data_IF_669328563901
#
_entry.id   IF_669328563901
#
_cell.length_a   1.000
_cell.length_b   1.000
_cell.length_c   1.000
_cell.angle_alpha   90.00
_cell.angle_beta   90.00
_cell.angle_gamma   90.00
#
_symmetry.space_group_name_H-M   'P 1'
#
loop_
_entity.id
_entity.type
_entity.pdbx_description
1 polymer ?
#
# COMPACT_ATOMS: atom_id res chain seq x y z
N UNK A 1 39.41 1.51 4.95
CA UNK A 1 38.29 2.12 3.86
C UNK A 1 37.04 2.03 4.72
N UNK A 2 36.99 3.13 6.15
CA UNK A 2 36.71 4.67 5.72
C UNK A 2 35.34 5.39 5.13
N UNK A 3 34.83 5.58 6.10
CA UNK A 3 33.42 6.25 6.18
C UNK A 3 32.30 6.66 5.04
N UNK A 4 31.24 5.91 5.97
CA UNK A 4 29.83 6.22 5.23
C UNK A 4 28.90 6.28 6.56
N UNK A 5 29.26 7.06 7.81
CA UNK A 5 28.73 7.47 8.96
C UNK A 5 28.18 8.88 8.43
N UNK A 6 27.02 8.89 7.84
CA UNK A 6 26.43 10.60 7.53
C UNK A 6 25.41 10.30 5.97
N UNK A 7 25.44 9.13 5.23
CA UNK A 7 24.49 9.25 3.96
C UNK A 7 22.75 9.36 4.86
N UNK A 8 22.34 10.67 4.72
CA UNK A 8 21.17 10.85 4.83
C UNK A 8 20.32 9.71 4.09
N UNK A 9 19.87 8.73 5.09
CA UNK A 9 19.55 7.04 4.35
C UNK A 9 17.63 8.07 4.47
N UNK A 10 16.91 8.04 2.76
CA UNK A 10 15.52 8.09 3.21
C UNK A 10 15.24 7.30 2.13
N UNK A 11 14.01 6.84 3.66
CA UNK A 11 13.01 5.58 3.12
C UNK A 11 11.73 6.27 2.80
N UNK A 12 11.31 5.41 1.07
CA UNK A 12 9.85 5.59 0.58
C UNK A 12 9.46 3.98 0.97
N UNK A 13 8.43 4.29 1.64
CA UNK A 13 7.56 3.48 1.71
C UNK A 13 5.95 3.33 0.90
N UNK A 14 5.60 2.31 0.33
CA UNK A 14 4.41 2.64 -1.04
C UNK A 14 3.45 1.19 -0.18
N UNK A 15 2.43 1.70 0.02
CA UNK A 15 1.49 0.48 0.23
C UNK A 15 0.35 0.76 -0.98
N UNK A 16 0.32 -0.68 -1.05
CA UNK A 16 -0.73 -0.57 -1.95
C UNK A 16 -1.89 -1.37 -1.29
N UNK A 17 -3.19 -0.77 -1.02
CA UNK A 17 -4.29 -1.71 -0.96
C UNK A 17 -5.43 -2.46 -1.76
N UNK A 18 -5.50 -3.28 -1.22
CA UNK A 18 -6.90 -3.99 -2.31
C UNK A 18 -8.26 -3.61 -1.78
N UNK A 19 -9.02 -2.80 -2.49
CA UNK A 19 -10.09 -2.34 -2.32
C UNK A 19 -11.89 -2.47 -2.78
N UNK A 20 -11.10 -3.51 -3.46
CA UNK A 20 -12.16 -4.75 -3.97
C UNK A 20 -13.62 -4.71 -3.17
N UNK A 21 -14.81 -3.86 -3.42
CA UNK A 21 -16.06 -3.64 -2.90
C UNK A 21 -16.61 -5.37 -2.79
N UNK A 22 -16.36 -6.66 -3.81
CA UNK A 22 -17.37 -7.40 -3.36
C UNK A 22 -16.72 -8.60 -2.34
N UNK A 23 -15.54 -8.28 -2.11
CA UNK A 23 -15.07 -8.87 -0.89
C UNK A 23 -15.22 -8.10 0.26
N UNK A 24 -14.82 -6.99 0.12
CA UNK A 24 -14.76 -6.44 1.55
C UNK A 24 -16.53 -6.30 2.00
N UNK A 25 -17.45 -6.51 1.01
CA UNK A 25 -19.07 -6.80 1.34
C UNK A 25 -19.29 -8.00 1.34
N UNK A 26 -18.97 -9.12 0.82
CA UNK A 26 -18.77 -10.49 1.81
C UNK A 26 -18.47 -10.53 3.24
N UNK A 27 -16.97 -10.01 3.38
CA UNK A 27 -16.53 -10.34 4.37
C UNK A 27 -16.96 -9.14 5.93
N UNK A 28 -17.86 -8.38 5.28
CA UNK A 28 -18.22 -7.55 6.46
C UNK A 28 -20.02 -8.45 6.61
N UNK A 29 -20.36 -9.02 5.98
CA UNK A 29 -21.82 -9.91 6.28
C UNK A 29 -21.45 -11.25 6.65
N UNK A 30 -20.11 -11.23 6.65
CA UNK A 30 -19.39 -13.09 7.51
C UNK A 30 -18.79 -12.57 9.09
N UNK A 31 -18.38 -11.78 8.68
CA UNK A 31 -17.57 -11.00 10.08
C UNK A 31 -17.43 -9.83 10.50
N UNK A 32 -18.82 -9.43 10.70
CA UNK A 32 -19.25 -8.29 11.21
C UNK A 32 -18.15 -7.43 11.91
N UNK A 33 -17.21 -7.91 12.27
CA UNK A 33 -15.97 -6.86 13.46
C UNK A 33 -14.62 -6.44 12.55
N UNK A 34 -14.57 -6.87 11.35
CA UNK A 34 -13.63 -6.22 10.09
C UNK A 34 -14.31 -5.46 9.30
N UNK A 35 -13.83 -4.70 9.23
CA UNK A 35 -14.51 -3.81 7.92
C UNK A 35 -13.23 -2.63 7.05
N UNK A 36 -13.70 -2.60 6.11
CA UNK A 36 -12.44 -1.65 5.55
C UNK A 36 -12.07 -0.34 5.70
N UNK A 37 -12.93 0.33 7.03
CA UNK A 37 -12.49 1.05 7.47
C UNK A 37 -11.82 0.95 8.72
N UNK A 38 -12.00 0.10 9.60
CA UNK A 38 -10.77 -0.48 10.06
C UNK A 38 -9.68 -0.90 9.76
N UNK A 39 -9.49 -1.39 8.56
CA UNK A 39 -8.50 -1.98 7.57
C UNK A 39 -7.68 -0.19 7.61
N UNK A 40 -8.07 0.53 7.04
CA UNK A 40 -7.73 2.06 6.49
C UNK A 40 -7.35 2.49 8.26
N UNK A 41 -7.60 2.56 9.27
CA UNK A 41 -7.32 2.99 10.47
C UNK A 41 -5.98 2.00 11.13
N UNK A 42 -6.19 0.97 10.71
CA UNK A 42 -4.60 0.07 10.74
C UNK A 42 -3.65 0.57 9.86
N UNK A 43 -3.77 0.81 8.48
CA UNK A 43 -2.83 1.10 7.75
C UNK A 43 -2.29 2.38 8.15
N UNK A 44 -3.09 3.98 8.33
CA UNK A 44 -3.25 4.75 8.68
C UNK A 44 -1.97 5.05 10.00
N UNK A 45 -2.29 4.22 11.05
CA UNK A 45 -1.53 4.27 12.12
C UNK A 45 -0.44 3.85 12.16
N UNK A 46 -0.20 2.67 10.88
CA UNK A 46 1.30 1.99 10.41
C UNK A 46 1.89 3.03 9.29
N UNK A 47 1.21 3.75 8.65
CA UNK A 47 2.06 4.89 7.85
C UNK A 47 2.04 5.56 8.64
N UNK A 48 1.60 6.32 10.07
CA UNK A 48 2.37 7.34 10.61
C UNK A 48 3.48 7.10 11.00
N UNK A 49 3.46 5.39 11.44
CA UNK A 49 4.27 5.02 12.56
C UNK A 49 5.88 5.19 11.69
N UNK A 50 5.52 4.82 10.30
CA UNK A 50 6.77 4.99 9.11
C UNK A 50 7.24 6.39 9.00
N UNK A 51 6.24 7.60 8.96
CA UNK A 51 7.03 8.88 9.00
C UNK A 51 7.89 9.01 10.90
N UNK A 52 7.26 8.84 11.36
CA UNK A 52 7.71 8.94 12.47
C UNK A 52 9.27 8.48 13.21
N UNK A 53 9.67 7.59 12.13
CA UNK A 53 10.75 6.43 12.37
C UNK A 53 12.08 7.51 11.45
N UNK A 54 11.59 8.11 10.69
CA UNK A 54 12.76 9.22 9.99
C UNK A 54 11.88 10.58 9.13
N UNK A 55 12.62 11.82 9.47
CA UNK A 55 11.81 13.05 9.16
C UNK A 55 11.63 13.17 7.51
N UNK A 56 13.00 12.10 6.90
CA UNK A 56 12.76 12.16 5.34
C UNK A 56 11.88 10.90 4.73
N UNK A 57 11.96 10.11 5.32
CA UNK A 57 10.50 9.11 5.29
C UNK A 57 9.73 9.73 4.10
N UNK A 58 9.25 9.04 3.05
CA UNK A 58 8.18 9.14 1.97
C UNK A 58 7.51 8.29 2.43
N UNK A 59 6.14 8.68 1.95
CA UNK A 59 5.14 7.59 2.05
C UNK A 59 4.18 7.84 0.72
N UNK A 60 3.54 6.45 0.13
CA UNK A 60 2.23 6.89 -0.74
C UNK A 60 1.70 5.88 -0.52
N UNK A 61 0.34 5.88 -0.85
CA UNK A 61 -0.98 4.59 -0.48
C UNK A 61 -1.35 4.66 -1.88
N UNK A 62 -1.93 3.38 -2.27
CA UNK A 62 -2.43 2.94 -3.80
C UNK A 62 -3.40 2.46 -3.83
N UNK A 63 -4.45 2.46 -4.03
CA UNK A 63 -5.81 1.89 -3.82
C UNK A 63 -5.70 0.86 -5.14
N UNK A 64 -5.82 -0.38 -5.22
CA UNK A 64 -6.05 -1.50 -6.43
C UNK A 64 -7.63 -1.54 -6.10
N UNK A 65 -8.12 -1.20 -7.16
CA UNK A 65 -9.57 -1.37 -7.29
C UNK A 65 -9.61 -2.47 -8.72
N UNK A 66 -10.96 -3.12 -9.07
CA UNK A 66 -11.34 -3.56 -10.34
C UNK A 66 -10.94 -3.20 -11.20
N UNK A 67 -11.47 -1.86 -11.43
CA UNK A 67 -11.56 -1.52 -13.03
C UNK A 67 -10.03 -0.37 -13.24
N UNK A 68 -9.76 0.26 -12.13
CA UNK A 68 -8.64 1.31 -12.03
C UNK A 68 -7.71 1.12 -10.43
N UNK A 69 -6.28 1.72 -10.73
CA UNK A 69 -5.46 2.19 -9.60
C UNK A 69 -5.68 3.56 -9.02
N UNK A 70 -5.84 3.85 -8.18
CA UNK A 70 -5.56 5.16 -7.85
C UNK A 70 -4.67 5.69 -6.62
N UNK A 71 -4.13 6.43 -6.56
CA UNK A 71 -3.24 6.89 -5.12
C UNK A 71 -4.44 7.87 -4.44
N UNK A 72 -4.07 7.20 -3.10
CA UNK A 72 -5.00 7.57 -2.17
C UNK A 72 -3.95 8.79 -1.11
N UNK A 73 -2.71 8.54 -1.53
CA UNK A 73 -1.53 9.62 -1.10
C UNK A 73 -0.24 9.24 -1.71
N UNK A 74 0.39 10.05 -2.28
CA UNK A 74 0.05 11.64 -2.15
C UNK A 74 -1.08 12.58 -3.08
N UNK A 75 -1.32 13.13 -2.93
CA UNK A 75 -2.39 13.73 -4.19
C UNK A 75 -1.72 14.69 -4.90
N UNK A 76 -2.16 13.99 -6.22
CA UNK A 76 -1.23 14.64 -7.27
C UNK A 76 -1.33 15.75 -7.81
N UNK A 77 -0.38 16.53 -7.64
CA UNK A 77 -0.24 18.78 -7.44
C UNK A 77 -1.37 19.27 -8.45
N UNK A 78 -2.06 18.77 -9.16
CA UNK A 78 -3.27 19.71 -9.82
C UNK A 78 -5.02 19.31 -9.04
N UNK A 79 -4.67 18.29 -7.91
CA UNK A 79 -6.08 18.38 -7.46
C UNK A 79 -5.92 18.84 -6.03
N UNK A 80 -5.21 19.77 -5.53
CA UNK A 80 -5.65 20.01 -4.15
C UNK A 80 -6.77 20.23 -3.52
N UNK A 81 -7.43 19.49 -3.15
CA UNK A 81 -8.57 19.83 -2.49
C UNK A 81 -8.56 20.72 -1.53
N UNK A 82 -9.45 21.62 -1.17
CA UNK A 82 -9.30 22.61 -0.31
C UNK A 82 -8.76 21.70 1.07
N UNK A 83 -8.27 21.83 2.10
CA UNK A 83 -7.23 21.54 2.77
C UNK A 83 -8.65 22.44 3.77
N UNK A 84 -9.71 21.70 4.64
CA UNK A 84 -10.06 22.19 5.79
C UNK A 84 -8.82 22.02 6.99
N UNK A 85 -8.50 23.22 6.87
CA UNK A 85 -7.55 23.91 8.12
C UNK A 85 -8.31 23.28 9.52
N UNK A 86 -8.30 22.05 10.19
CA UNK A 86 -8.69 22.54 11.75
C UNK A 86 -7.28 23.07 12.85
N UNK A 87 -7.99 23.56 13.74
CA UNK A 87 -7.16 24.98 14.65
C UNK A 87 -6.10 23.71 15.33
N UNK A 88 -4.80 24.42 14.72
CA UNK A 88 -3.71 24.79 15.39
C UNK A 88 -2.82 24.05 16.15
N UNK A 89 -2.08 22.67 15.90
CA UNK A 89 -1.50 22.29 16.94
C UNK A 89 0.00 21.61 15.84
N UNK A 90 0.78 22.52 16.11
CA UNK A 90 2.10 22.50 14.64
C UNK A 90 3.34 21.04 14.45
N UNK A 91 2.56 20.20 15.21
CA UNK A 91 3.61 18.53 14.78
C UNK A 91 2.44 17.34 13.79
N UNK A 92 0.98 17.48 14.16
CA UNK A 92 0.34 16.24 14.13
C UNK A 92 -0.41 16.82 13.05
N UNK A 93 -0.63 18.13 12.33
CA UNK A 93 -1.60 17.78 11.14
C UNK A 93 -0.82 17.31 9.71
N UNK A 94 0.15 16.92 9.37
CA UNK A 94 0.81 16.36 8.47
C UNK A 94 0.19 14.87 8.50
N UNK A 95 0.20 14.46 9.89
CA UNK A 95 -0.47 13.07 10.04
C UNK A 95 -1.85 12.89 9.77
N UNK A 96 -2.78 13.67 10.50
CA UNK A 96 -3.77 14.26 10.52
C UNK A 96 -4.36 13.99 9.04
N UNK A 97 -3.70 15.19 8.05
CA UNK A 97 -4.11 15.09 6.78
C UNK A 97 -3.81 13.82 5.91
N UNK A 98 -2.50 13.32 5.98
CA UNK A 98 -2.32 11.57 5.54
C UNK A 98 -3.65 10.96 6.04
N UNK A 99 -4.47 10.86 7.54
CA UNK A 99 -5.49 9.72 7.45
C UNK A 99 -6.42 10.56 6.62
N UNK A 100 -6.95 11.67 7.08
CA UNK A 100 -8.11 12.58 6.50
C UNK A 100 -8.01 12.21 4.64
N UNK A 101 -7.12 12.49 4.04
CA UNK A 101 -6.76 12.73 2.55
C UNK A 101 -7.04 10.60 1.75
N UNK A 102 -6.42 9.64 2.91
CA UNK A 102 -6.60 8.48 2.44
C UNK A 102 -8.00 7.94 2.20
N UNK A 103 -8.88 8.83 3.91
CA UNK A 103 -10.48 8.43 4.41
C UNK A 103 -11.08 9.19 3.02
N UNK A 104 -10.86 10.96 2.72
CA UNK A 104 -11.38 11.29 1.71
C UNK A 104 -11.38 10.62 0.17
N UNK A 105 -10.61 10.39 -0.02
CA UNK A 105 -10.41 9.55 -1.90
C UNK A 105 -11.00 8.21 -1.69
N UNK A 106 -10.60 7.11 -0.52
CA UNK A 106 -11.49 6.18 -0.33
C UNK A 106 -12.89 6.25 -0.62
N UNK A 107 -13.16 7.08 0.24
CA UNK A 107 -14.90 7.74 0.29
C UNK A 107 -15.08 7.79 -1.12
N UNK A 108 -14.58 8.73 -1.99
CA UNK A 108 -14.89 9.29 -3.62
C UNK A 108 -14.49 7.72 -4.51
N UNK A 109 -14.17 6.76 -4.30
CA UNK A 109 -14.14 5.48 -4.91
C UNK A 109 -15.04 5.07 -4.58
N UNK A 110 -15.61 4.24 -3.88
CA UNK A 110 -16.60 4.32 -3.51
C UNK A 110 -18.09 4.68 -3.83
N UNK A 111 -18.14 5.96 -3.90
CA UNK A 111 -19.38 7.14 -4.01
C UNK A 111 -19.24 6.70 -5.71
N UNK A 112 -17.98 6.40 -5.97
CA UNK A 112 -18.09 6.83 -7.93
C UNK A 112 -18.58 5.17 -8.40
N UNK A 113 -18.00 4.35 -7.95
CA UNK A 113 -18.75 3.19 -7.90
C UNK A 113 -20.15 2.84 -7.63
N UNK A 114 -20.24 3.31 -6.65
CA UNK A 114 -22.22 3.32 -6.97
C UNK A 114 -22.92 3.92 -7.53
N UNK A 115 -22.23 5.36 -7.92
CA UNK A 115 -22.76 5.74 -9.43
C UNK A 115 -22.87 5.20 -10.54
N UNK A 116 -21.78 4.61 -11.01
CA UNK A 116 -21.43 3.59 -11.91
C UNK A 116 -22.60 2.41 -12.22
N UNK A 117 -23.08 1.58 -10.64
CA UNK A 117 -23.72 0.38 -10.13
C UNK A 117 -25.31 1.62 -10.74
N UNK A 118 -25.31 2.57 -10.23
CA UNK A 118 -26.95 3.11 -9.94
C UNK A 118 -27.43 3.60 -11.48
N UNK A 119 -26.37 3.67 -12.08
CA UNK A 119 -26.28 4.37 -13.62
C UNK A 119 -26.50 2.96 -14.32
N UNK A 120 -26.30 1.85 -14.05
CA UNK A 120 -26.10 0.34 -15.04
C UNK A 120 -27.49 -0.28 -14.54
N UNK A 121 -28.31 -0.67 -15.36
CA UNK A 121 -29.77 -1.22 -15.32
C UNK A 121 -29.74 -2.79 -15.46
N UNK A 122 -28.69 -3.41 -15.60
CA UNK A 122 -28.07 -4.89 -15.43
C UNK A 122 -26.82 -5.11 -14.45
N UNK A 123 -27.10 -6.22 -13.74
CA UNK A 123 -25.98 -5.92 -12.78
C UNK A 123 -24.87 -6.71 -13.41
N UNK A 124 -23.71 -5.83 -13.90
CA UNK A 124 -22.75 -6.93 -14.12
C UNK A 124 -21.87 -7.90 -13.00
N UNK A 125 -21.55 -9.33 -14.00
CA UNK A 125 -20.82 -9.90 -13.10
C UNK A 125 -19.64 -9.28 -12.89
N UNK A 126 -19.74 -7.98 -12.48
CA UNK A 126 -18.30 -7.24 -11.70
C UNK A 126 -17.45 -8.16 -11.70
N UNK A 127 -15.85 -8.53 -12.42
CA UNK A 127 -14.87 -9.12 -12.08
C UNK A 127 -14.49 -8.79 -10.94
N UNK A 128 -14.52 -9.93 -10.45
CA UNK A 128 -13.81 -10.04 -8.70
C UNK A 128 -12.51 -9.73 -8.43
N UNK A 129 -11.90 -9.05 -9.53
CA UNK A 129 -10.70 -9.50 -9.51
C UNK A 129 -9.82 -8.17 -9.21
N UNK A 130 -9.46 -7.84 -7.91
CA UNK A 130 -8.62 -6.58 -8.32
C UNK A 130 -7.41 -6.47 -8.99
N UNK A 131 -6.68 -5.42 -9.55
CA UNK A 131 -6.18 -4.74 -10.64
C UNK A 131 -4.43 -4.21 -9.55
N UNK A 132 -4.55 -5.14 -9.77
CA UNK A 132 -2.86 -5.01 -8.32
C UNK A 132 -1.85 -5.10 -9.33
N UNK A 133 -1.46 -5.65 -10.57
CA UNK A 133 -0.57 -5.89 -11.23
C UNK A 133 -0.49 -4.35 -11.97
N UNK A 134 -1.60 -3.58 -12.04
CA UNK A 134 -1.68 -2.32 -12.66
C UNK A 134 -1.07 -1.13 -11.46
N UNK A 135 -1.60 -1.43 -10.27
CA UNK A 135 -1.27 -0.52 -8.85
C UNK A 135 -0.10 -0.98 -8.84
N UNK A 136 0.88 -1.91 -8.93
CA UNK A 136 2.62 -2.16 -8.86
C UNK A 136 3.06 -1.42 -9.71
N UNK A 137 2.67 -1.91 -11.32
CA UNK A 137 3.16 -0.85 -12.36
C UNK A 137 3.47 0.58 -11.79
N UNK A 138 2.44 1.02 -11.39
CA UNK A 138 2.02 2.74 -11.07
C UNK A 138 3.05 2.99 -10.05
N UNK A 139 3.15 2.44 -8.90
CA UNK A 139 4.23 1.75 -7.46
C UNK A 139 5.58 2.38 -8.23
N UNK A 140 5.57 1.35 -9.16
CA UNK A 140 7.06 1.24 -9.71
C UNK A 140 7.78 2.70 -10.27
N UNK A 141 6.42 2.82 -11.21
CA UNK A 141 6.85 4.21 -12.02
C UNK A 141 7.03 5.50 -11.15
N UNK A 142 6.47 5.57 -9.74
CA UNK A 142 6.47 6.75 -8.75
C UNK A 142 7.62 6.19 -8.29
N UNK A 143 7.91 5.34 -7.73
CA UNK A 143 9.09 4.88 -6.98
C UNK A 143 10.58 5.42 -8.01
N UNK A 144 10.63 5.16 -9.16
CA UNK A 144 11.56 5.38 -10.25
C UNK A 144 11.92 7.26 -10.07
N UNK A 145 10.60 7.77 -10.46
CA UNK A 145 10.82 9.23 -10.41
C UNK A 145 10.91 9.92 -9.39
N UNK A 146 10.98 9.26 -8.00
CA UNK A 146 11.33 9.56 -6.50
C UNK A 146 13.13 9.76 -6.56
N UNK A 147 13.47 8.65 -7.02
CA UNK A 147 15.10 8.22 -7.03
C UNK A 147 15.56 9.18 -7.84
N UNK A 148 14.80 9.27 -9.19
CA UNK A 148 15.47 10.95 -10.01
C UNK A 148 15.34 12.19 -10.15
N UNK A 149 14.43 12.01 -8.57
CA UNK A 149 14.43 13.62 -7.69
C UNK A 149 15.30 14.01 -7.09
N UNK A 150 15.65 12.74 -6.07
CA UNK A 150 16.70 13.10 -5.01
C UNK A 150 17.87 13.70 -5.42
N UNK A 151 18.81 14.36 -4.56
CA UNK A 151 19.41 15.27 -4.60
C UNK A 151 20.60 14.18 -4.83
N UNK A 152 22.26 14.73 -5.54
CA UNK A 152 22.93 13.87 -5.89
C UNK A 152 23.74 13.42 -4.46
N UNK A 153 24.18 11.95 -3.74
CA UNK A 153 24.32 11.92 -2.73
C UNK A 153 23.58 10.73 -1.70
N UNK A 154 22.41 11.56 -2.08
CA UNK A 154 21.42 10.55 -0.87
C UNK A 154 21.04 9.19 -1.48
N UNK A 155 20.83 8.33 -0.78
CA UNK A 155 20.56 6.86 -0.99
C UNK A 155 18.63 6.98 -0.97
N UNK A 156 18.16 6.71 -1.96
CA UNK A 156 16.23 6.20 -1.29
C UNK A 156 16.19 4.79 -1.36
N UNK A 157 16.06 4.30 -0.05
CA UNK A 157 15.52 2.98 0.06
C UNK A 157 13.74 2.52 -0.51
N UNK A 158 13.59 2.10 -1.36
CA UNK A 158 11.81 1.90 -1.67
C UNK A 158 11.46 0.86 -1.04
N UNK A 159 10.35 0.33 -0.56
CA UNK A 159 10.04 -1.08 0.09
C UNK A 159 8.32 -0.57 -0.81
N UNK A 160 8.05 -1.82 -0.90
CA UNK A 160 6.18 -1.83 -1.70
C UNK A 160 6.10 -3.14 -0.77
N UNK A 161 4.97 -2.65 0.21
CA UNK A 161 3.42 -3.25 0.75
C UNK A 161 2.26 -3.33 0.03
N UNK A 162 2.02 -4.79 -0.08
CA UNK A 162 0.70 -5.10 -0.62
C UNK A 162 0.22 -6.22 0.13
N UNK A 163 -0.85 -5.03 0.60
CA UNK A 163 -2.34 -5.85 1.21
C UNK A 163 -3.37 -6.36 0.38
N UNK A 164 -3.52 -7.79 0.58
CA UNK A 164 -4.61 -8.58 -0.62
C UNK A 164 -5.64 -8.97 0.71
N UNK A 165 -6.69 -8.89 0.10
CA UNK A 165 -8.11 -9.50 0.41
C UNK A 165 -8.16 -10.45 -0.31
N UNK A 166 -8.65 -10.06 -1.79
CA UNK A 166 -9.67 -10.56 -3.07
C UNK A 166 -8.90 -11.77 -3.20
N UNK A 167 -9.04 -12.87 -4.02
CA UNK A 167 -8.91 -13.77 -5.11
C UNK A 167 -7.77 -13.47 -6.12
N UNK A 168 -7.06 -14.39 -6.30
CA UNK A 168 -6.02 -14.29 -7.50
C UNK A 168 -6.65 -14.68 -8.92
N UNK A 169 -6.45 -13.42 -9.43
CA UNK A 169 -6.81 -13.54 -11.23
C UNK A 169 -5.34 -14.31 -12.57
N UNK A 170 -5.78 -15.25 -12.13
CA UNK A 170 -4.74 -16.21 -13.37
C UNK A 170 -4.34 -15.18 -14.93
N UNK A 171 -5.32 -14.31 -15.03
CA UNK A 171 -4.95 -13.51 -16.95
C UNK A 171 -4.17 -12.61 -15.89
N UNK A 172 -4.17 -11.94 -14.54
CA UNK A 172 -3.48 -10.87 -14.82
C UNK A 172 -1.36 -11.73 -14.58
N UNK A 173 -1.66 -12.65 -14.37
CA UNK A 173 -0.31 -13.43 -14.02
C UNK A 173 0.33 -12.84 -14.57
N UNK A 174 0.70 -12.65 -16.15
CA UNK A 174 2.10 -12.09 -16.92
C UNK A 174 2.38 -10.72 -16.86
N UNK A 175 1.12 -9.69 -16.55
CA UNK A 175 1.39 -8.43 -16.50
C UNK A 175 1.79 -8.02 -14.72
N UNK A 176 1.55 -9.05 -13.80
CA UNK A 176 2.34 -9.11 -12.82
C UNK A 176 3.75 -9.20 -12.35
N UNK A 177 3.81 -10.23 -12.73
CA UNK A 177 5.10 -11.35 -12.95
C UNK A 177 6.25 -9.91 -13.55
N UNK A 178 5.65 -9.15 -14.63
CA UNK A 178 6.80 -8.64 -15.40
C UNK A 178 6.78 -6.96 -14.62
N UNK A 179 5.88 -6.59 -13.66
CA UNK A 179 6.11 -5.57 -12.97
C UNK A 179 6.99 -6.48 -11.58
N UNK A 180 6.86 -7.28 -10.97
CA UNK A 180 7.62 -7.90 -10.00
C UNK A 180 9.32 -8.27 -10.73
N UNK A 181 9.54 -8.48 -11.78
CA UNK A 181 10.70 -8.63 -12.00
C UNK A 181 11.75 -7.20 -12.81
N UNK A 182 10.69 -6.22 -12.52
CA UNK A 182 10.73 -5.07 -12.73
C UNK A 182 11.36 -4.06 -11.56
N UNK A 183 10.57 -4.80 -10.56
CA UNK A 183 10.86 -4.10 -9.01
C UNK A 183 12.24 -4.61 -8.89
N UNK A 184 12.16 -5.82 -9.03
CA UNK A 184 13.65 -6.57 -8.72
C UNK A 184 14.92 -6.00 -9.62
N UNK A 185 14.47 -5.72 -10.64
CA UNK A 185 15.80 -4.97 -11.11
C UNK A 185 16.03 -3.38 -10.97
N UNK A 186 14.88 -2.94 -9.95
CA UNK A 186 14.86 -1.29 -9.50
C UNK A 186 15.58 -1.64 -8.05
N UNK A 187 15.55 -3.34 -7.08
CA UNK A 187 16.41 -3.14 -6.08
C UNK A 187 15.08 -3.30 -4.89
N UNK A 188 13.61 -3.09 -5.21
CA UNK A 188 12.57 -2.55 -4.54
C UNK A 188 12.26 -4.17 -3.78
N UNK A 189 11.99 -4.22 -2.80
CA UNK A 189 11.27 -4.95 -1.90
C UNK A 189 10.17 -4.67 -1.95
N UNK A 190 9.29 -6.33 -2.19
CA UNK A 190 7.68 -6.57 -2.01
C UNK A 190 7.60 -7.38 -0.90
N UNK A 191 6.89 -7.12 0.12
CA UNK A 191 6.07 -7.49 1.52
C UNK A 191 4.91 -7.83 1.06
N UNK A 192 4.21 -8.99 1.53
CA UNK A 192 2.65 -8.97 0.81
C UNK A 192 2.33 -9.21 2.36
N UNK A 193 0.81 -8.88 2.46
CA UNK A 193 -0.39 -8.85 3.37
C UNK A 193 -1.12 -9.92 3.01
N UNK A 194 -1.55 -10.79 3.19
CA UNK A 194 -2.99 -11.52 2.95
C UNK A 194 -4.05 -11.51 4.00
N UNK A 195 -5.48 -11.03 3.78
CA UNK A 195 -6.04 -11.16 4.60
C UNK A 195 -6.90 -12.51 4.70
N UNK A 196 -6.88 -13.17 4.10
CA UNK A 196 -7.95 -13.87 3.91
C UNK A 196 -7.08 -15.87 2.99
N UNK A 197 -7.06 -15.65 1.36
CA UNK A 197 -6.49 -16.84 0.77
C UNK A 197 -5.31 -16.83 0.23
N UNK A 198 -4.69 -17.93 0.85
CA UNK A 198 -3.29 -17.92 0.45
C UNK A 198 -3.29 -17.51 -1.29
N UNK A 199 -2.19 -16.46 -1.98
CA UNK A 199 -1.79 -15.93 -3.29
C UNK A 199 -0.24 -16.85 -3.06
N UNK A 200 -0.36 -17.90 -4.14
CA UNK A 200 0.72 -18.49 -4.65
C UNK A 200 1.71 -17.65 -5.26
N UNK A 201 0.83 -16.60 -6.19
CA UNK A 201 1.44 -15.53 -7.01
C UNK A 201 2.39 -14.46 -6.29
N UNK A 202 1.71 -14.00 -4.83
CA UNK A 202 2.63 -13.31 -4.09
C UNK A 202 3.31 -13.61 -3.08
N UNK A 203 3.15 -14.84 -3.25
CA UNK A 203 4.86 -16.08 -2.74
C UNK A 203 5.77 -15.97 -3.40
N UNK A 204 5.65 -16.02 -4.85
CA UNK A 204 6.45 -15.99 -5.76
C UNK A 204 6.94 -14.67 -5.53
N UNK A 205 6.37 -13.66 -5.66
CA UNK A 205 6.90 -11.84 -5.73
C UNK A 205 7.71 -11.51 -4.42
N UNK A 206 7.65 -12.31 -3.42
CA UNK A 206 8.07 -12.17 -2.29
C UNK A 206 9.18 -12.79 -2.38
N UNK A 207 9.52 -14.13 -2.47
CA UNK A 207 10.72 -15.12 -3.38
C UNK A 207 11.71 -14.06 -3.99
N UNK A 208 11.02 -13.68 -5.12
CA UNK A 208 12.19 -12.72 -6.43
C UNK A 208 12.92 -12.25 -5.82
N UNK A 209 11.93 -11.24 -4.79
CA UNK A 209 12.60 -10.02 -4.09
C UNK A 209 13.01 -9.68 -3.25
N UNK A 210 13.14 -11.34 -2.32
CA UNK A 210 13.83 -11.47 -0.71
C UNK A 210 12.71 -10.40 0.12
N UNK A 211 11.56 -10.29 -0.49
CA UNK A 211 10.41 -9.53 0.60
C UNK A 211 9.93 -10.89 1.63
N UNK A 212 8.63 -10.08 2.37
CA UNK A 212 8.33 -10.98 3.28
C UNK A 212 6.79 -11.32 2.75
N UNK A 213 6.03 -12.41 3.01
CA UNK A 213 5.05 -12.94 2.82
C UNK A 213 4.41 -13.35 4.17
N UNK A 214 3.18 -12.64 4.52
CA UNK A 214 2.68 -12.49 5.58
C UNK A 214 1.00 -13.02 5.80
N UNK A 215 0.80 -14.14 6.04
CA UNK A 215 -1.03 -14.77 6.00
C UNK A 215 -1.04 -13.95 7.79
N UNK A 216 -2.40 -13.40 7.50
CA UNK A 216 -2.77 -12.71 8.92
C UNK A 216 -3.88 -14.06 9.04
N UNK A 217 -3.78 -14.46 10.60
CA UNK A 217 -4.74 -15.85 10.92
C UNK A 217 -6.01 -14.95 11.80
N UNK A 218 -5.84 -13.94 12.41
CA UNK A 218 -6.65 -12.86 12.86
C UNK A 218 -7.02 -11.24 12.51
N UNK A 219 -7.69 -11.33 11.86
CA UNK A 219 -7.70 -9.72 11.00
C UNK A 219 -8.01 -8.72 11.99
N UNK A 220 -8.61 -8.76 13.32
CA UNK A 220 -8.34 -7.86 14.32
C UNK A 220 -7.01 -7.52 14.98
N UNK A 221 -5.72 -8.17 14.62
CA UNK A 221 -4.86 -8.14 15.34
C UNK A 221 -3.60 -7.65 14.18
N UNK A 222 -4.63 -7.47 13.15
CA UNK A 222 -3.82 -6.49 11.94
C UNK A 222 -2.50 -5.60 12.06
N UNK A 223 -2.94 -4.42 13.06
CA UNK A 223 -2.29 -3.79 13.32
C UNK A 223 -1.20 -4.54 14.24
N UNK A 224 -1.17 -5.31 14.83
CA UNK A 224 0.11 -5.88 15.81
C UNK A 224 1.18 -6.89 14.72
N UNK A 225 0.42 -7.46 13.35
CA UNK A 225 1.28 -8.16 12.40
C UNK A 225 2.02 -6.87 11.79
N UNK A 226 1.16 -5.84 11.37
CA UNK A 226 2.14 -4.66 10.55
C UNK A 226 3.37 -4.13 11.24
N UNK A 227 3.40 -3.56 12.32
CA UNK A 227 4.01 -3.37 13.80
C UNK A 227 5.47 -4.31 13.79
N UNK A 228 4.76 -5.31 14.51
CA UNK A 228 5.99 -6.44 14.84
C UNK A 228 7.36 -6.39 13.76
N UNK A 229 6.14 -6.72 12.53
CA UNK A 229 7.34 -7.18 11.52
C UNK A 229 7.92 -6.32 10.83
N UNK A 230 7.73 -4.81 10.73
CA UNK A 230 8.21 -3.58 10.43
C UNK A 230 9.46 -2.83 11.27
N UNK A 231 9.07 -3.17 12.29
CA UNK A 231 9.91 -2.85 13.19
C UNK A 231 11.44 -3.63 13.27
N UNK A 232 11.28 -5.46 13.25
CA UNK A 232 11.90 -6.13 13.19
C UNK A 232 13.17 -6.06 11.85
N UNK A 233 12.76 -5.13 10.71
CA UNK A 233 13.41 -5.13 9.19
C UNK A 233 14.34 -3.86 9.75
N UNK A 234 14.60 -2.98 10.70
CA UNK A 234 15.34 -1.88 10.40
C UNK A 234 16.62 -2.68 11.71
N UNK A 235 16.45 -3.81 12.23
CA UNK A 235 17.28 -4.41 12.96
C UNK A 235 17.24 -5.69 12.25
N UNK A 236 17.73 -5.79 10.87
CA UNK A 236 18.47 -7.27 11.03
C UNK A 236 20.02 -7.52 11.21
N UNK A 237 20.06 -7.38 12.35
CA UNK A 237 20.76 -8.42 12.71
C UNK A 237 21.32 -9.67 12.24
N UNK A 238 22.61 -10.24 11.71
CA UNK A 238 22.79 -10.97 10.60
C UNK A 238 22.48 -12.38 11.98
N UNK A 239 21.63 -13.03 12.14
CA UNK A 239 21.22 -14.65 12.53
C UNK A 239 21.04 -15.09 11.01
N UNK A 240 22.64 -15.63 11.53
CA UNK A 240 23.33 -16.82 10.17
C UNK A 240 23.61 -18.06 11.65
N UNK A 241 22.61 -19.01 10.63
CA UNK A 241 23.19 -20.43 11.65
C UNK A 241 24.54 -20.42 11.57
#
# INVERSE_FOLDING_TARGET
>A
MADTAGKGSSSLLIIILDTNPVWWGKKKAVDGQFSLSHCVDCISVFANSHLMLAHKNKLAVIAAHTDHSVFLYPQYPGKQAEIVKLPDDGQYEAFGQVEGQIRAQLKKLIMKDKEQIDEMYEVPEQPSDSLIAGAMAVALCYANRLEKECPIGEALSTRLMVIKGSEDCPSQYMNFMNAVFTAQKQNIIIDACILDKDSGLLQQACDITGGMYLKVPQLQGLLQYLMVRTQNMSIRMPFFP
#
